data_IF_217420829884
#
_entry.id   IF_217420829884
#
_cell.length_a   1.000
_cell.length_b   1.000
_cell.length_c   1.000
_cell.angle_alpha   90.00
_cell.angle_beta   90.00
_cell.angle_gamma   90.00
#
_symmetry.space_group_name_H-M   'P 1'
#
loop_
_entity.id
_entity.type
_entity.pdbx_description
1 polymer ?
#
# COMPACT_ATOMS: atom_id res chain seq x y z
N UNK A 1 33.16 20.71 10.68
CA UNK A 1 33.39 19.82 10.75
C UNK A 1 32.09 19.28 9.55
N UNK A 2 32.67 19.32 8.28
CA UNK A 2 31.28 18.64 7.44
C UNK A 2 30.75 17.34 7.43
N UNK A 3 29.62 17.38 8.01
CA UNK A 3 28.56 16.17 8.35
C UNK A 3 28.71 15.08 6.85
N UNK A 4 28.56 15.85 6.20
CA UNK A 4 28.77 14.70 4.85
C UNK A 4 29.74 14.01 4.33
N UNK A 5 31.20 14.03 4.82
CA UNK A 5 32.31 13.52 4.96
C UNK A 5 32.60 12.38 5.75
N UNK A 6 31.80 12.56 6.58
CA UNK A 6 31.94 11.16 7.70
C UNK A 6 30.25 10.08 7.73
N UNK A 7 31.03 8.90 8.30
CA UNK A 7 29.25 8.26 8.43
C UNK A 7 29.14 8.62 10.01
N UNK A 8 27.52 8.12 10.03
CA UNK A 8 26.49 8.62 11.10
C UNK A 8 26.14 6.80 11.24
N UNK A 9 27.05 6.24 11.76
CA UNK A 9 26.74 4.36 11.74
C UNK A 9 25.98 4.15 12.53
N UNK A 10 26.35 4.42 14.00
CA UNK A 10 25.12 3.83 15.32
C UNK A 10 25.71 5.08 16.62
N UNK A 11 25.16 4.68 17.74
CA UNK A 11 24.94 5.62 18.83
C UNK A 11 26.85 5.16 19.25
N UNK A 12 27.71 3.96 18.78
CA UNK A 12 28.90 3.81 19.25
C UNK A 12 29.56 3.32 18.73
N UNK A 13 29.77 3.74 17.41
CA UNK A 13 30.54 3.28 16.13
C UNK A 13 30.95 4.29 14.92
N UNK A 14 32.02 4.26 14.45
CA UNK A 14 32.26 4.97 12.96
C UNK A 14 32.97 4.33 12.32
N UNK A 15 32.23 4.17 11.07
CA UNK A 15 33.17 3.50 10.06
C UNK A 15 32.00 2.55 8.54
N UNK A 16 30.92 3.29 8.64
CA UNK A 16 30.23 2.77 7.31
C UNK A 16 29.60 3.97 6.88
N UNK A 17 29.47 4.21 5.59
CA UNK A 17 28.79 5.85 4.46
C UNK A 17 26.84 5.50 5.11
N UNK A 18 26.44 5.63 6.12
CA UNK A 18 25.01 5.64 6.30
C UNK A 18 24.54 7.38 5.62
N UNK A 19 24.48 7.45 4.34
CA UNK A 19 23.59 8.49 3.46
C UNK A 19 22.39 8.79 4.29
N UNK A 20 22.68 9.75 4.92
CA UNK A 20 21.43 10.45 5.63
C UNK A 20 20.43 11.03 4.26
N UNK A 21 19.28 10.84 4.19
CA UNK A 21 17.75 11.13 3.01
C UNK A 21 16.80 11.74 4.14
N UNK A 22 15.77 12.49 3.47
CA UNK A 22 14.24 12.32 3.90
C UNK A 22 14.57 13.43 5.50
N UNK A 23 15.59 14.51 5.01
CA UNK A 23 15.74 15.71 5.85
C UNK A 23 14.68 16.61 6.21
N UNK A 24 14.20 16.57 7.65
CA UNK A 24 13.30 17.39 8.26
C UNK A 24 13.91 18.78 9.04
N UNK A 25 13.74 19.66 8.90
CA UNK A 25 14.33 21.04 9.49
C UNK A 25 13.20 21.51 10.23
N UNK A 26 13.67 21.90 11.11
CA UNK A 26 13.01 22.42 12.24
C UNK A 26 13.97 23.76 12.94
N UNK A 27 12.86 25.11 13.06
CA UNK A 27 13.50 25.98 13.79
C UNK A 27 12.98 26.06 15.62
N UNK A 28 13.68 25.71 16.64
CA UNK A 28 12.88 25.91 17.93
C UNK A 28 14.36 26.64 19.26
N UNK A 29 13.60 27.49 19.98
CA UNK A 29 14.12 28.02 20.49
C UNK A 29 15.63 28.77 19.92
N UNK A 30 15.66 29.08 19.23
CA UNK A 30 16.87 29.92 18.22
C UNK A 30 18.02 28.83 17.93
N UNK A 31 17.70 27.33 17.65
CA UNK A 31 18.71 26.44 17.07
C UNK A 31 18.05 25.34 16.20
N UNK A 32 18.39 25.37 14.77
CA UNK A 32 18.18 24.85 13.94
C UNK A 32 18.65 23.01 14.41
N UNK A 33 17.37 22.64 13.74
CA UNK A 33 17.20 21.44 14.11
C UNK A 33 17.41 20.59 12.80
N UNK A 34 18.03 19.00 12.27
CA UNK A 34 17.39 18.30 10.77
C UNK A 34 17.30 16.94 11.60
N UNK A 35 16.46 16.50 10.97
CA UNK A 35 16.32 15.02 11.16
C UNK A 35 16.45 14.27 9.74
N UNK A 36 16.75 13.50 10.29
CA UNK A 36 17.68 12.46 8.48
C UNK A 36 17.00 10.72 9.20
N UNK A 37 16.74 10.18 8.81
CA UNK A 37 16.57 9.11 8.24
C UNK A 37 18.58 8.66 7.97
N UNK A 38 18.91 7.05 8.29
CA UNK A 38 20.03 6.78 7.97
C UNK A 38 20.22 5.23 7.91
N UNK A 39 20.42 4.23 7.08
CA UNK A 39 20.36 2.90 7.46
C UNK A 39 19.31 2.25 6.31
N UNK A 40 18.44 2.50 5.92
CA UNK A 40 17.84 1.80 4.74
C UNK A 40 16.67 1.12 5.90
N UNK A 41 15.95 0.00 5.48
CA UNK A 41 15.09 -0.92 6.35
C UNK A 41 15.20 -1.36 7.62
N UNK A 42 16.69 -1.33 7.64
CA UNK A 42 17.02 -1.89 9.42
C UNK A 42 17.45 0.00 9.98
N UNK A 43 17.06 1.09 9.50
CA UNK A 43 17.49 2.35 9.78
C UNK A 43 17.35 2.89 11.08
N UNK A 44 17.72 3.85 11.45
CA UNK A 44 17.80 4.25 12.98
C UNK A 44 17.93 6.45 12.41
N UNK A 45 16.64 7.45 13.35
CA UNK A 45 16.70 8.34 13.04
C UNK A 45 17.92 9.13 13.51
N UNK A 46 19.04 9.61 12.51
CA UNK A 46 19.30 10.99 13.25
C UNK A 46 19.28 12.12 13.44
N UNK A 47 19.88 13.10 14.61
CA UNK A 47 19.34 14.50 14.53
C UNK A 47 20.79 15.53 14.39
N UNK A 48 20.89 16.37 13.65
CA UNK A 48 21.57 17.33 13.88
C UNK A 48 21.31 18.65 14.72
N UNK A 49 21.85 19.42 14.92
CA UNK A 49 21.52 20.32 15.72
C UNK A 49 22.55 21.73 15.36
N UNK A 50 22.15 22.89 15.02
CA UNK A 50 23.13 23.95 15.01
C UNK A 50 22.67 25.53 15.32
N UNK A 51 23.56 26.40 15.85
CA UNK A 51 22.74 28.12 16.56
C UNK A 51 22.52 28.56 14.75
N UNK A 52 23.45 28.05 13.32
CA UNK A 52 23.77 28.69 12.17
C UNK A 52 22.82 27.71 11.39
N UNK A 53 22.18 28.13 10.38
CA UNK A 53 21.14 27.25 9.57
C UNK A 53 22.53 26.30 7.98
N UNK A 54 23.27 27.55 8.28
CA UNK A 54 24.87 26.81 7.88
C UNK A 54 25.67 26.11 8.26
N UNK A 55 25.35 25.75 9.46
CA UNK A 55 26.12 24.72 10.53
C UNK A 55 27.53 25.67 11.15
N UNK A 56 28.63 24.79 11.85
CA UNK A 56 28.76 23.39 11.90
C UNK A 56 27.45 22.70 12.59
N UNK A 57 26.75 21.53 12.51
CA UNK A 57 26.40 21.06 13.51
C UNK A 57 27.02 19.92 14.12
N UNK A 58 26.10 19.63 15.21
CA UNK A 58 26.06 18.34 16.05
C UNK A 58 25.72 17.95 15.82
N UNK A 59 25.63 16.28 16.00
CA UNK A 59 24.49 15.34 15.37
C UNK A 59 24.30 13.92 16.73
N UNK A 60 23.59 13.32 17.00
CA UNK A 60 23.14 12.58 17.67
C UNK A 60 22.01 11.59 17.01
N UNK A 61 22.34 10.15 17.72
CA UNK A 61 21.15 8.88 17.56
C UNK A 61 20.03 9.32 18.18
N UNK A 62 18.94 9.65 17.68
CA UNK A 62 18.09 10.05 18.95
C UNK A 62 16.70 8.92 18.57
N UNK A 63 17.00 7.70 17.94
CA UNK A 63 15.99 6.67 17.93
C UNK A 63 16.83 5.36 17.02
N UNK A 64 16.93 4.56 17.52
CA UNK A 64 17.49 3.19 16.95
C UNK A 64 16.94 1.81 17.76
N UNK A 65 15.40 1.45 17.04
CA UNK A 65 14.71 0.82 17.74
C UNK A 65 13.85 -0.17 16.58
N UNK A 66 14.41 -1.40 16.62
CA UNK A 66 13.33 -2.36 15.81
C UNK A 66 12.95 -3.70 16.53
N UNK A 67 12.55 -3.33 17.85
CA UNK A 67 11.71 -4.00 18.83
C UNK A 67 10.35 -4.69 18.48
N UNK A 68 9.79 -3.52 18.20
CA UNK A 68 8.46 -3.71 17.61
C UNK A 68 8.50 -4.38 16.22
N UNK A 69 9.15 -4.83 15.50
CA UNK A 69 9.32 -5.82 14.29
C UNK A 69 10.13 -6.02 13.33
N UNK A 70 11.23 -6.97 14.10
CA UNK A 70 12.38 -6.85 14.13
C UNK A 70 12.86 -7.69 12.67
N UNK A 71 13.85 -7.29 11.51
CA UNK A 71 15.03 -6.25 12.21
C UNK A 71 14.64 -5.01 11.16
N UNK A 72 13.43 -4.24 11.60
CA UNK A 72 13.51 -3.62 10.47
C UNK A 72 12.92 -1.78 11.66
N UNK A 73 13.90 -1.67 11.74
CA UNK A 73 13.55 -0.09 12.11
C UNK A 73 13.04 1.25 12.16
N UNK A 74 12.56 1.68 12.89
CA UNK A 74 12.13 3.14 12.93
C UNK A 74 12.80 4.20 12.67
N UNK A 75 12.45 4.40 10.85
CA UNK A 75 13.05 5.56 10.64
C UNK A 75 12.16 6.58 9.86
N UNK A 76 12.87 7.59 9.37
CA UNK A 76 12.38 8.34 8.34
C UNK A 76 10.55 9.16 8.72
N UNK A 77 10.91 10.47 8.74
CA UNK A 77 9.49 10.86 9.37
C UNK A 77 9.55 11.95 10.05
N UNK A 78 8.95 13.05 10.70
CA UNK A 78 8.76 14.15 10.91
C UNK A 78 8.04 14.26 12.28
N UNK A 79 8.53 15.43 12.95
CA UNK A 79 7.95 15.79 14.12
C UNK A 79 7.21 16.82 14.05
N UNK A 80 6.20 16.82 15.21
CA UNK A 80 4.51 17.70 15.13
C UNK A 80 4.97 18.54 16.65
N UNK A 81 4.78 19.77 16.82
CA UNK A 81 4.20 20.29 18.29
C UNK A 81 2.66 20.39 18.47
N UNK A 82 2.49 20.02 19.71
CA UNK A 82 0.93 19.83 19.91
C UNK A 82 1.00 21.47 20.30
N UNK A 83 -0.44 22.63 20.55
CA UNK A 83 -0.50 23.62 21.20
C UNK A 83 -0.58 23.28 22.78
N UNK A 84 -0.30 22.51 23.22
CA UNK A 84 0.22 22.01 24.78
C UNK A 84 1.20 22.20 25.04
N UNK A 85 2.62 22.16 23.97
CA UNK A 85 3.72 21.78 23.92
C UNK A 85 4.19 20.89 23.68
N UNK A 86 3.48 19.49 23.78
CA UNK A 86 3.84 18.09 23.63
C UNK A 86 4.27 18.03 22.31
N UNK A 87 5.26 17.53 22.19
CA UNK A 87 6.10 16.57 20.93
C UNK A 87 5.73 15.52 20.66
N UNK A 88 5.50 15.25 18.77
CA UNK A 88 5.23 13.60 18.43
C UNK A 88 5.82 13.27 17.32
N UNK A 89 6.24 12.56 17.07
CA UNK A 89 6.99 11.77 15.45
C UNK A 89 6.05 10.75 15.04
N UNK A 90 5.40 11.14 13.82
CA UNK A 90 5.20 10.64 12.53
C UNK A 90 6.40 9.55 12.20
N UNK A 91 6.50 8.56 11.86
CA UNK A 91 7.88 7.86 11.83
C UNK A 91 7.07 6.91 10.78
N UNK A 92 7.85 6.16 10.34
CA UNK A 92 7.25 4.34 9.07
C UNK A 92 8.26 3.28 9.68
N UNK A 93 7.84 1.83 9.69
CA UNK A 93 8.60 1.20 9.90
C UNK A 93 7.78 -0.08 8.60
N UNK A 94 8.99 -0.58 8.22
CA UNK A 94 9.04 -2.02 7.21
C UNK A 94 8.42 -2.86 7.50
N UNK A 95 7.51 -2.93 6.86
CA UNK A 95 6.22 -5.14 7.07
C UNK A 95 5.75 -5.32 6.55
N UNK A 96 7.25 -5.37 5.19
CA UNK A 96 7.41 -6.50 4.25
C UNK A 96 6.61 -6.27 3.10
N UNK A 97 5.68 -7.23 3.00
CA UNK A 97 5.10 -7.59 1.16
C UNK A 97 3.55 -6.38 1.60
N UNK A 98 3.01 -5.96 3.17
CA UNK A 98 2.22 -4.93 3.31
C UNK A 98 3.12 -3.96 3.36
N UNK A 99 4.33 -3.54 3.22
CA UNK A 99 4.61 -2.15 2.76
C UNK A 99 5.13 -1.54 4.39
N UNK A 100 5.52 0.06 3.86
CA UNK A 100 5.85 0.83 4.85
C UNK A 100 4.66 0.97 5.83
N UNK A 101 4.72 1.10 7.23
CA UNK A 101 3.35 1.43 7.85
C UNK A 101 3.90 2.57 9.00
N UNK A 102 2.96 3.74 9.09
CA UNK A 102 3.48 4.84 10.20
C UNK A 102 2.69 4.34 11.48
N UNK A 103 4.25 4.91 12.02
CA UNK A 103 4.12 4.84 13.35
C UNK A 103 4.08 6.20 14.27
N UNK A 104 3.27 6.06 15.44
CA UNK A 104 3.07 7.99 15.86
C UNK A 104 3.69 7.43 17.76
N UNK A 105 4.78 8.15 17.57
CA UNK A 105 5.93 7.87 19.07
C UNK A 105 5.93 9.72 19.43
N UNK A 106 5.39 9.58 21.32
CA UNK A 106 5.96 10.54 21.75
C UNK A 106 7.14 11.05 21.58
N UNK A 107 7.39 12.04 21.90
CA UNK A 107 9.16 13.30 21.96
C UNK A 107 9.71 13.59 22.48
N UNK A 108 10.17 13.01 23.91
CA UNK A 108 11.11 14.00 25.35
C UNK A 108 12.05 14.64 24.64
N UNK A 109 12.42 15.59 25.41
CA UNK A 109 13.66 16.56 25.21
C UNK A 109 14.49 16.32 26.26
N UNK A 110 15.82 15.82 26.19
CA UNK A 110 16.61 15.24 26.93
C UNK A 110 18.00 16.06 26.46
N UNK A 111 18.26 17.24 27.69
CA UNK A 111 19.92 17.64 27.42
C UNK A 111 19.62 18.60 25.64
N UNK A 112 18.45 19.23 25.58
CA UNK A 112 18.22 20.05 24.34
C UNK A 112 17.99 18.84 22.96
N UNK A 113 17.85 17.53 23.40
CA UNK A 113 18.10 16.32 21.78
C UNK A 113 16.43 16.01 22.02
N UNK A 114 15.90 16.26 20.90
CA UNK A 114 14.60 15.39 21.04
C UNK A 114 14.71 13.90 21.03
N UNK A 115 14.16 12.93 21.70
CA UNK A 115 14.24 11.82 21.96
C UNK A 115 12.69 10.79 21.57
N UNK A 116 12.13 10.47 20.40
CA UNK A 116 11.25 9.19 20.11
C UNK A 116 11.38 8.90 20.85
N UNK A 117 9.77 8.03 21.37
CA UNK A 117 9.16 7.19 21.54
C UNK A 117 9.31 7.00 23.42
N UNK A 118 9.76 5.52 24.20
CA UNK A 118 9.74 6.21 25.52
C UNK A 118 10.82 5.41 25.84
N UNK A 119 11.79 6.29 26.15
CA UNK A 119 13.20 5.86 26.32
C UNK A 119 13.87 5.80 25.19
N UNK A 120 13.62 6.27 24.05
CA UNK A 120 14.53 6.11 22.96
C UNK A 120 13.90 4.48 22.26
N UNK A 121 12.66 4.02 22.32
CA UNK A 121 12.57 2.61 21.95
C UNK A 121 10.73 2.92 21.58
N UNK A 122 10.65 2.35 20.71
CA UNK A 122 8.75 2.11 20.06
C UNK A 122 7.81 1.74 21.33
N UNK A 123 6.55 2.43 21.08
CA UNK A 123 5.68 2.52 22.09
C UNK A 123 4.28 1.89 21.41
N UNK A 124 4.29 0.71 21.27
CA UNK A 124 3.09 -0.44 20.48
C UNK A 124 1.67 -0.17 21.21
N UNK A 125 1.80 0.56 22.37
CA UNK A 125 0.85 0.93 23.25
C UNK A 125 1.36 2.10 24.14
N UNK A 126 0.59 3.44 23.76
CA UNK A 126 0.38 4.39 24.31
C UNK A 126 -0.47 5.11 24.59
N UNK A 127 -0.54 6.42 25.23
CA UNK A 127 -1.85 7.79 25.34
C UNK A 127 -1.67 8.03 23.66
N UNK A 128 -2.71 8.61 23.38
CA UNK A 128 -2.97 9.31 22.27
C UNK A 128 -2.50 10.94 22.89
N UNK A 129 -1.95 11.43 21.68
CA UNK A 129 -1.58 13.39 21.57
C UNK A 129 -2.69 13.48 22.33
N UNK A 130 -2.80 14.70 23.19
CA UNK A 130 -3.89 15.39 23.76
C UNK A 130 -4.01 16.39 23.07
N UNK A 131 -5.35 16.60 21.98
CA UNK A 131 -5.65 17.96 21.58
C UNK A 131 -6.39 18.38 22.00
N UNK A 132 -6.95 18.06 23.70
CA UNK A 132 -7.60 19.19 24.03
C UNK A 132 -9.47 18.59 23.79
N UNK A 133 -9.40 17.65 23.34
CA UNK A 133 -10.65 16.70 23.17
C UNK A 133 -10.74 15.45 22.52
N UNK A 134 -11.71 14.76 22.69
CA UNK A 134 -11.69 13.05 22.17
C UNK A 134 -12.52 13.52 20.63
N UNK A 135 -12.00 12.61 19.72
CA UNK A 135 -12.05 11.94 18.21
C UNK A 135 -12.64 10.26 18.19
N UNK A 136 -13.79 10.10 17.57
CA UNK A 136 -14.04 9.10 17.17
C UNK A 136 -13.04 8.38 16.22
N UNK A 137 -13.11 6.91 16.71
CA UNK A 137 -11.62 6.59 15.63
C UNK A 137 -12.19 6.26 14.12
N UNK A 138 -11.46 6.42 13.53
CA UNK A 138 -11.77 6.55 11.78
C UNK A 138 -10.59 5.73 11.16
N UNK A 139 -11.11 5.00 10.40
CA UNK A 139 -9.77 4.24 9.28
C UNK A 139 -10.12 5.01 8.19
N UNK A 140 -9.43 4.75 7.08
CA UNK A 140 -9.40 5.32 5.55
C UNK A 140 -10.35 4.38 4.69
N UNK A 141 -10.95 5.22 4.05
CA UNK A 141 -12.20 4.65 3.44
C UNK A 141 -11.82 3.30 2.62
N UNK A 142 -12.51 2.37 2.67
CA UNK A 142 -12.38 0.92 1.57
C UNK A 142 -13.03 0.49 0.84
N UNK A 143 -14.38 0.04 1.48
CA UNK A 143 -15.81 -0.86 0.71
C UNK A 143 -16.07 0.66 -0.12
N UNK A 144 -16.57 0.00 -1.40
CA UNK A 144 -17.10 0.81 -2.29
C UNK A 144 -18.25 0.11 -2.72
N UNK A 145 -19.23 0.72 -3.12
CA UNK A 145 -20.59 -0.04 -3.58
C UNK A 145 -21.08 1.19 -5.14
N UNK A 146 -20.12 1.84 -5.62
CA UNK A 146 -19.85 2.39 -6.70
C UNK A 146 -21.33 3.42 -7.20
N UNK A 147 -21.75 3.96 -5.82
CA UNK A 147 -23.29 4.66 -6.08
C UNK A 147 -22.94 5.79 -6.20
N UNK A 148 -21.46 6.23 -5.85
CA UNK A 148 -21.22 8.13 -5.96
C UNK A 148 -20.45 8.18 -7.78
N UNK A 149 -20.78 9.13 -8.12
CA UNK A 149 -20.28 9.87 -9.70
C UNK A 149 -19.00 10.44 -9.40
N UNK A 150 -18.17 10.11 -8.06
CA UNK A 150 -16.67 10.30 -8.36
C UNK A 150 -15.94 9.03 -7.72
N UNK A 151 -15.52 8.53 -8.21
CA UNK A 151 -14.38 7.33 -7.14
C UNK A 151 -13.73 7.89 -5.95
N UNK A 152 -14.10 7.51 -4.59
CA UNK A 152 -13.99 7.38 -3.68
C UNK A 152 -11.92 8.05 -3.36
N UNK A 153 -11.36 8.73 -2.58
CA UNK A 153 -10.10 8.89 -1.97
C UNK A 153 -9.36 7.65 -1.99
N UNK A 154 -9.36 6.50 -1.44
CA UNK A 154 -8.90 5.12 -1.20
C UNK A 154 -8.62 4.46 -2.61
N UNK A 155 -9.48 5.10 -3.61
CA UNK A 155 -8.78 4.59 -5.22
C UNK A 155 -7.59 4.92 -5.53
N UNK A 156 -6.82 3.82 -6.26
CA UNK A 156 -5.66 4.89 -6.83
C UNK A 156 -5.31 3.98 -8.31
N UNK A 157 -4.87 4.36 -8.92
CA UNK A 157 -4.69 4.30 -10.49
C UNK A 157 -3.26 3.44 -10.36
N UNK A 158 -3.11 2.27 -11.13
CA UNK A 158 -1.85 1.67 -11.53
C UNK A 158 -1.23 2.99 -12.34
N UNK A 159 -0.56 3.85 -12.50
CA UNK A 159 0.16 4.63 -13.34
C UNK A 159 -0.98 5.63 -13.91
N UNK A 160 -0.57 6.54 -14.40
CA UNK A 160 -1.58 7.24 -15.48
C UNK A 160 -3.46 6.70 -15.85
N UNK A 161 -3.89 6.83 -15.74
CA UNK A 161 -5.72 6.68 -16.24
C UNK A 161 -5.63 7.17 -17.23
N UNK A 162 -6.92 6.14 -18.47
CA UNK A 162 -7.34 6.86 -19.62
C UNK A 162 -9.25 6.81 -18.75
N UNK A 163 -8.96 8.59 -18.80
CA UNK A 163 -10.63 8.36 -18.23
C UNK A 163 -11.67 8.76 -19.88
N UNK A 164 -11.34 8.20 -20.71
CA UNK A 164 -12.53 7.98 -21.72
C UNK A 164 -13.12 6.07 -21.48
N UNK A 165 -11.93 5.35 -20.96
CA UNK A 165 -12.11 3.81 -20.50
C UNK A 165 -12.35 3.53 -19.36
N UNK A 166 -13.07 4.54 -18.22
CA UNK A 166 -13.77 4.04 -17.24
C UNK A 166 -15.17 5.16 -17.01
N UNK A 167 -15.72 4.29 -16.38
CA UNK A 167 -17.24 5.64 -15.82
C UNK A 167 -17.95 4.84 -14.58
N UNK A 168 -18.28 5.61 -13.96
CA UNK A 168 -19.91 6.00 -12.92
C UNK A 168 -20.85 6.14 -13.08
N UNK A 169 -20.92 6.41 -14.64
CA UNK A 169 -22.35 7.37 -14.94
C UNK A 169 -22.83 6.12 -15.77
N UNK A 170 -21.83 5.39 -16.55
CA UNK A 170 -22.31 4.91 -17.95
C UNK A 170 -23.42 3.38 -17.14
N UNK A 171 -23.12 3.09 -16.08
CA UNK A 171 -24.01 2.67 -15.57
C UNK A 171 -24.13 2.40 -14.31
N UNK A 172 -25.19 3.03 -13.50
CA UNK A 172 -25.27 3.32 -12.28
C UNK A 172 -24.98 2.62 -11.36
N UNK A 173 -24.64 2.79 -10.48
CA UNK A 173 -24.13 1.80 -9.15
C UNK A 173 -22.85 0.78 -9.73
N UNK A 174 -22.31 1.10 -10.65
CA UNK A 174 -20.91 0.39 -11.05
C UNK A 174 -19.61 1.46 -11.26
N UNK A 175 -18.78 0.52 -11.33
CA UNK A 175 -17.42 0.49 -11.60
C UNK A 175 -17.46 -0.24 -13.23
N UNK A 176 -17.22 1.08 -14.26
CA UNK A 176 -16.87 0.69 -15.75
C UNK A 176 -15.64 0.39 -16.04
N UNK A 177 -14.65 -0.82 -16.67
CA UNK A 177 -14.28 -0.87 -17.11
C UNK A 177 -14.14 -1.01 -18.29
N UNK A 178 -13.17 -0.42 -19.38
CA UNK A 178 -13.23 -0.64 -20.41
C UNK A 178 -11.96 -1.15 -21.35
N UNK A 179 -11.65 -2.42 -21.80
CA UNK A 179 -10.45 -3.20 -22.22
C UNK A 179 -9.70 -1.82 -22.89
N UNK A 180 -8.24 -1.93 -22.42
CA UNK A 180 -7.49 -1.64 -23.91
C UNK A 180 -6.41 -2.18 -23.88
N UNK A 181 -5.62 -2.71 -25.18
CA UNK A 181 -4.45 -3.56 -25.39
C UNK A 181 -3.38 -3.79 -23.69
N UNK A 182 -2.98 -4.70 -23.77
CA UNK A 182 -2.25 -4.66 -22.84
C UNK A 182 -1.76 -6.29 -23.04
N UNK A 183 -0.36 -6.59 -22.97
CA UNK A 183 0.26 -8.06 -22.73
C UNK A 183 -0.13 -8.88 -21.61
N UNK A 184 0.02 -8.61 -20.81
CA UNK A 184 -0.76 -8.77 -19.20
C UNK A 184 -0.51 -7.47 -18.16
N UNK A 185 -1.13 -7.81 -16.91
CA UNK A 185 -1.99 -7.20 -15.68
C UNK A 185 -0.46 -5.72 -15.41
N UNK A 186 0.80 -6.25 -15.57
CA UNK A 186 1.90 -5.43 -15.12
C UNK A 186 1.64 -3.83 -16.47
N UNK A 187 0.91 -3.99 -17.55
CA UNK A 187 1.03 -3.27 -18.69
C UNK A 187 -0.24 -2.90 -18.66
N UNK A 188 -1.46 -3.52 -17.96
CA UNK A 188 -2.79 -3.24 -18.18
C UNK A 188 -3.43 -1.74 -17.31
N UNK A 189 -3.50 -0.45 -18.46
CA UNK A 189 -4.09 0.38 -18.23
C UNK A 189 -5.56 0.44 -17.40
N UNK A 190 -5.77 1.46 -16.73
CA UNK A 190 -7.26 1.49 -16.01
C UNK A 190 -6.75 0.41 -14.92
N UNK A 191 -5.58 -0.56 -14.62
CA UNK A 191 -5.81 -0.76 -13.29
C UNK A 191 -5.83 -0.18 -11.92
N UNK A 192 -7.63 -0.42 -11.88
CA UNK A 192 -8.18 0.29 -10.31
C UNK A 192 -7.76 -0.21 -8.90
N UNK A 193 -6.68 0.28 -8.17
CA UNK A 193 -6.41 -0.01 -7.00
C UNK A 193 -6.40 0.30 -5.72
N UNK A 194 -6.40 -0.74 -4.66
CA UNK A 194 -6.58 0.05 -3.05
C UNK A 194 -5.09 -0.61 -2.50
N UNK A 195 -4.58 -0.55 -1.21
CA UNK A 195 -3.57 -1.50 -0.13
C UNK A 195 -4.46 -2.08 0.37
N UNK A 196 -3.79 -3.33 0.29
CA UNK A 196 -4.03 -4.26 1.20
C UNK A 196 -3.70 -3.68 2.79
N UNK A 197 -4.35 -4.04 3.73
CA UNK A 197 -4.03 -3.91 5.20
C UNK A 197 -3.93 -4.76 5.60
N UNK A 198 -2.74 -5.56 6.96
CA UNK A 198 -2.06 -5.73 7.93
C UNK A 198 -3.27 -5.77 9.20
N UNK A 199 -3.09 -6.42 9.93
CA UNK A 199 -2.55 -8.29 9.88
C UNK A 199 -3.19 -9.02 9.28
N UNK A 200 -4.59 -8.93 8.64
CA UNK A 200 -5.45 -9.48 7.62
C UNK A 200 -6.24 -8.41 6.94
N UNK A 201 -6.24 -8.90 5.45
CA UNK A 201 -7.28 -7.74 4.91
C UNK A 201 -7.89 -8.69 3.95
N UNK A 202 -9.36 -8.74 3.73
CA UNK A 202 -10.33 -9.51 2.92
C UNK A 202 -10.71 -8.20 1.78
N UNK A 203 -10.43 -8.52 0.27
CA UNK A 203 -10.83 -7.55 -0.62
C UNK A 203 -12.01 -8.81 -1.72
N UNK A 204 -13.19 -8.63 -2.05
CA UNK A 204 -14.35 -8.97 -2.60
C UNK A 204 -14.71 -8.55 -3.85
N UNK A 205 -15.03 -8.63 -4.74
CA UNK A 205 -15.40 -7.97 -5.74
C UNK A 205 -16.60 -8.99 -6.40
N UNK A 206 -17.89 -8.23 -6.81
CA UNK A 206 -19.04 -8.92 -8.07
C UNK A 206 -18.54 -8.20 -9.31
N UNK A 207 -18.44 -8.71 -10.21
CA UNK A 207 -18.03 -8.82 -11.41
C UNK A 207 -19.10 -9.13 -12.47
N UNK A 208 -19.73 -8.38 -13.40
CA UNK A 208 -20.86 -8.31 -14.21
C UNK A 208 -19.79 -8.41 -15.89
N UNK A 209 -19.86 -9.75 -16.22
CA UNK A 209 -18.88 -10.33 -17.18
C UNK A 209 -19.66 -10.25 -19.08
N UNK A 210 -20.87 -9.59 -19.25
CA UNK A 210 -21.80 -9.34 -20.30
C UNK A 210 -21.43 -8.65 -21.16
N UNK A 211 -20.94 -7.81 -20.88
CA UNK A 211 -20.07 -6.77 -21.62
C UNK A 211 -18.49 -7.55 -22.37
N UNK A 212 -18.15 -8.37 -22.08
CA UNK A 212 -16.86 -8.86 -22.60
C UNK A 212 -16.71 -9.22 -24.16
N UNK A 213 -15.39 -8.84 -24.61
CA UNK A 213 -15.55 -9.38 -26.28
C UNK A 213 -13.81 -10.49 -26.24
N UNK A 214 -14.26 -11.45 -27.72
CA UNK A 214 -13.10 -11.87 -27.33
C UNK A 214 -11.88 -11.19 -27.20
N UNK A 215 -10.91 -11.50 -26.53
CA UNK A 215 -9.54 -11.18 -26.32
C UNK A 215 -9.67 -10.68 -25.10
N UNK A 216 -10.61 -10.39 -24.26
CA UNK A 216 -10.93 -9.29 -22.90
C UNK A 216 -10.35 -10.81 -21.90
N UNK A 217 -9.82 -10.19 -20.80
CA UNK A 217 -9.23 -10.87 -19.78
C UNK A 217 -9.57 -9.36 -18.25
N UNK A 218 -10.54 -9.65 -17.73
CA UNK A 218 -11.01 -9.11 -16.79
C UNK A 218 -11.57 -9.64 -15.56
N UNK A 219 -10.92 -9.28 -14.25
CA UNK A 219 -10.98 -9.92 -13.62
C UNK A 219 -10.54 -8.88 -11.90
N UNK A 220 -9.90 -9.87 -10.79
CA UNK A 220 -9.61 -9.19 -9.51
C UNK A 220 -8.69 -10.07 -8.68
N UNK A 221 -7.73 -9.46 -7.97
CA UNK A 221 -6.51 -9.87 -7.61
C UNK A 221 -5.49 -8.82 -6.57
N UNK A 222 -4.59 -9.52 -6.27
CA UNK A 222 -3.48 -8.64 -5.46
C UNK A 222 -1.83 -8.29 -6.66
N UNK A 223 -1.87 -6.98 -7.09
CA UNK A 223 -0.64 -6.32 -7.57
C UNK A 223 0.68 -5.89 -6.65
N UNK A 224 1.33 -6.81 -7.61
CA UNK A 224 2.71 -6.16 -6.94
C UNK A 224 3.65 -7.47 -8.49
N UNK A 225 5.09 -7.79 -7.93
CA UNK A 225 5.78 -8.72 -7.98
C UNK A 225 6.33 -9.30 -7.59
N UNK A 226 5.69 -10.85 -7.24
CA UNK A 226 5.06 -11.49 -8.03
C UNK A 226 3.61 -10.58 -7.76
N UNK A 227 2.52 -11.23 -8.53
CA UNK A 227 1.14 -10.70 -8.91
C UNK A 227 0.15 -12.19 -8.93
N UNK A 228 -1.14 -12.41 -8.51
CA UNK A 228 -1.97 -12.97 -8.96
C UNK A 228 -3.26 -12.59 -8.79
N UNK A 229 -4.55 -13.22 -9.81
CA UNK A 229 -5.83 -12.57 -10.04
C UNK A 229 -6.47 -14.27 -10.35
N UNK A 230 -7.50 -13.75 -10.34
CA UNK A 230 -8.56 -14.70 -11.13
C UNK A 230 -9.26 -14.02 -11.95
N UNK A 231 -9.46 -14.58 -13.21
CA UNK A 231 -10.21 -13.70 -13.98
C UNK A 231 -11.60 -14.53 -15.07
N UNK A 232 -11.78 -13.53 -16.06
CA UNK A 232 -13.00 -14.30 -16.94
C UNK A 232 -12.16 -14.00 -17.90
N UNK A 233 -11.87 -15.07 -18.77
CA UNK A 233 -11.04 -14.86 -20.27
C UNK A 233 -12.11 -14.94 -21.60
N UNK A 234 -12.63 -14.24 -22.16
CA UNK A 234 -13.18 -14.48 -23.28
C UNK A 234 -12.60 -14.77 -24.65
N UNK A 235 -12.68 -15.92 -25.05
CA UNK A 235 -12.02 -16.16 -26.40
C UNK A 235 -13.44 -16.69 -27.48
N UNK A 236 -13.10 -16.97 -28.65
CA UNK A 236 -13.80 -17.50 -29.34
C UNK A 236 -15.56 -17.87 -29.09
N UNK A 237 -16.05 -16.93 -28.52
CA UNK A 237 -17.49 -16.71 -27.96
C UNK A 237 -17.54 -17.43 -26.60
N UNK A 238 -16.28 -18.34 -26.03
CA UNK A 238 -16.59 -18.78 -24.86
C UNK A 238 -16.05 -18.09 -23.33
N UNK A 239 -16.41 -18.05 -22.60
CA UNK A 239 -16.17 -17.66 -20.86
C UNK A 239 -15.37 -18.60 -20.88
N UNK A 240 -14.05 -18.18 -20.20
CA UNK A 240 -13.30 -19.40 -18.89
C UNK A 240 -12.85 -18.39 -17.97
N UNK A 241 -13.26 -19.24 -16.88
CA UNK A 241 -12.36 -18.80 -15.49
C UNK A 241 -10.99 -19.30 -15.26
N UNK A 242 -10.23 -18.17 -14.93
CA UNK A 242 -8.77 -18.46 -15.26
C UNK A 242 -7.98 -18.31 -13.79
N UNK A 243 -7.31 -18.77 -13.17
CA UNK A 243 -6.26 -18.22 -12.44
C UNK A 243 -4.93 -18.04 -12.98
N UNK A 244 -4.35 -16.80 -12.72
CA UNK A 244 -3.15 -16.24 -13.33
C UNK A 244 -2.06 -16.10 -11.90
N UNK A 245 -1.00 -16.59 -11.88
CA UNK A 245 0.01 -16.54 -10.68
C UNK A 245 1.08 -15.87 -11.49
N UNK A 246 1.89 -15.19 -11.28
CA UNK A 246 2.86 -14.67 -11.84
C UNK A 246 2.94 -14.90 -13.78
N UNK A 247 2.02 -14.53 -14.41
CA UNK A 247 2.14 -14.55 -16.27
C UNK A 247 1.77 -15.94 -16.04
N UNK A 248 1.76 -17.15 -15.54
CA UNK A 248 1.40 -18.65 -15.16
C UNK A 248 -0.23 -18.44 -15.14
N UNK A 249 -1.23 -18.70 -16.28
CA UNK A 249 -2.27 -19.13 -16.48
C UNK A 249 -2.55 -20.22 -16.12
N UNK A 250 -3.41 -20.70 -15.67
CA UNK A 250 -4.17 -22.05 -15.61
C UNK A 250 -6.25 -21.72 -15.31
N UNK A 251 -6.70 -22.71 -16.38
CA UNK A 251 -8.31 -22.82 -16.49
C UNK A 251 -8.73 -23.44 -15.17
N UNK A 252 -9.70 -22.48 -14.48
CA UNK A 252 -10.49 -23.52 -13.46
C UNK A 252 -11.42 -23.39 -13.63
N UNK A 253 -12.37 -23.03 -15.27
CA UNK A 253 -14.11 -23.40 -15.25
C UNK A 253 -13.42 -23.29 -16.96
N UNK A 254 -13.56 -24.04 -17.90
CA UNK A 254 -13.38 -24.23 -19.17
C UNK A 254 -15.13 -24.00 -19.72
N UNK A 255 -16.22 -23.70 -18.93
CA UNK A 255 -17.16 -22.71 -19.89
C UNK A 255 -17.95 -22.39 -18.46
N UNK A 256 -17.71 -21.30 -18.74
CA UNK A 256 -18.65 -20.51 -17.85
C UNK A 256 -19.59 -19.51 -18.31
N UNK A 257 -21.38 -20.21 -17.70
CA UNK A 257 -22.64 -19.98 -18.26
C UNK A 257 -22.81 -18.50 -17.65
N UNK A 258 -22.11 -18.26 -16.55
CA UNK A 258 -22.80 -17.48 -15.66
C UNK A 258 -22.41 -15.75 -16.22
N UNK A 259 -23.19 -14.80 -16.15
CA UNK A 259 -22.93 -13.48 -16.50
C UNK A 259 -22.47 -12.48 -15.28
N UNK A 260 -22.00 -13.31 -14.17
CA UNK A 260 -22.01 -12.57 -12.98
C UNK A 260 -20.96 -13.77 -12.22
N UNK A 261 -20.14 -13.40 -11.91
CA UNK A 261 -18.40 -14.41 -11.04
C UNK A 261 -18.59 -13.41 -9.83
N UNK A 262 -17.86 -13.73 -8.55
CA UNK A 262 -17.80 -13.16 -7.80
C UNK A 262 -15.94 -13.73 -6.72
N UNK A 263 -15.55 -12.64 -6.97
CA UNK A 263 -13.75 -12.97 -6.74
C UNK A 263 -13.52 -12.15 -5.36
N UNK A 264 -12.64 -12.98 -4.73
CA UNK A 264 -11.83 -12.30 -3.44
C UNK A 264 -10.02 -13.30 -3.26
N UNK A 265 -10.19 -12.05 -2.47
CA UNK A 265 -8.81 -11.97 -1.94
C UNK A 265 -8.14 -11.98 -0.79
N UNK A 266 -7.94 -13.27 -0.13
CA UNK A 266 -7.52 -13.12 1.61
C UNK A 266 -6.14 -12.62 1.75
N UNK A 267 -5.85 -11.30 2.51
CA UNK A 267 -4.00 -11.07 2.09
C UNK A 267 -3.93 -11.33 3.68
N UNK A 268 -2.80 -11.63 4.22
CA UNK A 268 -2.50 -11.48 5.45
C UNK A 268 -0.36 -10.88 5.69
N UNK A 269 -0.08 -10.53 6.97
CA UNK A 269 1.46 -10.26 6.65
C UNK A 269 1.58 -11.70 7.67
N UNK A 270 1.37 -12.41 8.11
CA UNK A 270 1.58 -13.30 8.66
C UNK A 270 2.14 -14.36 7.40
N UNK A 271 3.49 -14.59 7.29
CA UNK A 271 4.45 -15.11 5.69
C UNK A 271 3.84 -14.97 4.29
N UNK A 272 3.54 -13.31 5.23
CA UNK A 272 2.98 -12.52 3.67
C UNK A 272 2.29 -13.34 2.72
N UNK A 273 1.20 -13.53 2.86
CA UNK A 273 0.41 -14.68 1.81
C UNK A 273 -0.55 -13.79 1.09
N UNK A 274 -1.12 -14.08 0.56
CA UNK A 274 -2.45 -14.06 -0.43
C UNK A 274 -3.44 -15.22 -0.93
N UNK A 275 -4.09 -15.81 -0.89
CA UNK A 275 -5.16 -16.67 -1.53
C UNK A 275 -6.09 -16.02 -1.99
N UNK A 276 -6.34 -16.71 -3.12
CA UNK A 276 -7.40 -16.29 -4.38
C UNK A 276 -8.76 -17.12 -3.92
N UNK A 277 -9.86 -16.81 -4.28
CA UNK A 277 -11.04 -17.61 -4.03
C UNK A 277 -11.83 -16.70 -5.41
N UNK A 278 -12.60 -17.94 -6.36
CA UNK A 278 -14.07 -17.67 -6.69
C UNK A 278 -15.36 -17.89 -6.21
N UNK A 279 -16.59 -17.20 -6.74
CA UNK A 279 -17.95 -18.10 -6.12
C UNK A 279 -18.36 -17.93 -7.54
N UNK A 280 -19.36 -18.56 -7.95
CA UNK A 280 -20.79 -18.35 -8.98
C UNK A 280 -21.92 -18.23 -8.40
N UNK A 281 -22.19 -17.95 -7.13
CA UNK A 281 -23.73 -18.01 -6.16
C UNK A 281 -23.75 -16.39 -5.85
N UNK A 282 -22.76 -15.97 -5.18
CA UNK A 282 -21.71 -14.84 -4.24
C UNK A 282 -22.17 -15.47 -3.11
N UNK A 283 -21.89 -16.78 -2.11
CA UNK A 283 -22.25 -17.36 -1.68
C UNK A 283 -20.96 -18.30 -0.82
N UNK A 284 -20.95 -19.12 -1.89
CA UNK A 284 -20.19 -20.26 -1.88
C UNK A 284 -18.85 -20.46 -2.22
N UNK A 285 -17.98 -19.68 -1.89
CA UNK A 285 -16.39 -19.53 -2.39
C UNK A 285 -15.37 -20.65 -2.19
N UNK A 286 -14.77 -20.99 -3.33
CA UNK A 286 -14.27 -21.85 -3.82
C UNK A 286 -12.47 -21.59 -4.11
N UNK A 287 -11.26 -21.97 -3.77
CA UNK A 287 -10.12 -21.88 -3.28
C UNK A 287 -9.83 -22.07 -5.28
N UNK A 288 -9.28 -20.52 -5.92
CA UNK A 288 -8.34 -20.64 -7.35
C UNK A 288 -6.76 -20.32 -7.09
N UNK A 289 -6.09 -21.52 -7.55
CA UNK A 289 -4.88 -21.48 -7.64
C UNK A 289 -4.05 -22.00 -6.53
N UNK A 290 -3.17 -21.62 -6.53
CA UNK A 290 -1.95 -21.63 -5.46
C UNK A 290 -1.72 -20.37 -4.40
N UNK A 291 -1.35 -21.09 -3.37
CA UNK A 291 -1.09 -19.49 -2.55
C UNK A 291 0.02 -18.43 -3.32
N UNK A 292 -0.23 -17.18 -2.99
CA UNK A 292 0.74 -16.51 -3.83
C UNK A 292 1.37 -15.97 -2.23
N UNK A 293 2.53 -16.05 -2.12
CA UNK A 293 3.68 -15.60 -1.63
C UNK A 293 3.99 -14.09 -1.91
N UNK A 294 3.45 -13.17 -1.37
CA UNK A 294 3.74 -11.85 -2.06
C UNK A 294 5.10 -11.26 -1.57
N UNK A 295 5.13 -10.26 -2.41
CA UNK A 295 7.03 -9.80 -2.67
C UNK A 295 6.72 -8.65 -2.62
N UNK A 296 8.02 -7.71 -3.02
CA UNK A 296 8.04 -6.61 -3.16
C UNK A 296 9.24 -6.55 -4.48
N UNK A 297 8.80 -6.98 -5.51
CA UNK A 297 9.57 -7.08 -6.43
C UNK A 297 9.57 -5.80 -7.75
N UNK A 298 8.36 -4.54 -7.62
CA UNK A 298 8.23 -3.02 -7.39
C UNK A 298 9.44 -2.58 -6.23
N UNK A 299 10.01 -1.65 -6.91
CA UNK A 299 10.22 -0.96 -5.73
C UNK A 299 9.48 -0.02 -4.60
N UNK A 300 9.56 0.47 -3.74
CA UNK A 300 8.98 1.75 -3.08
C UNK A 300 6.97 1.62 -2.68
N UNK A 301 6.42 0.25 -3.43
CA UNK A 301 4.92 0.29 -3.19
C UNK A 301 4.84 -1.28 -2.52
N UNK A 302 3.90 -1.24 -1.71
CA UNK A 302 3.43 -2.60 -1.15
C UNK A 302 2.24 -3.50 -2.32
N UNK A 303 1.81 -4.66 -1.77
CA UNK A 303 0.72 -5.43 -2.53
C UNK A 303 -0.46 -4.36 -2.12
N UNK A 304 -1.34 -4.70 -3.62
CA UNK A 304 -2.49 -3.86 -3.90
C UNK A 304 -3.41 -4.57 -3.97
N UNK A 305 -4.85 -5.08 -3.83
CA UNK A 305 -6.09 -5.36 -4.47
C UNK A 305 -6.10 -4.17 -5.63
N UNK A 306 -6.43 -5.21 -6.58
CA UNK A 306 -6.59 -4.89 -8.26
C UNK A 306 -7.47 -5.38 -8.54
N UNK A 307 -8.63 -4.64 -9.63
CA UNK A 307 -9.54 -4.73 -10.15
C UNK A 307 -9.23 -4.20 -11.83
N UNK A 308 -9.06 -4.63 -12.23
CA UNK A 308 -8.92 -4.59 -14.04
C UNK A 308 -10.19 -5.37 -15.14
N UNK A 309 -9.59 -4.98 -16.26
CA UNK A 309 -10.14 -5.50 -17.50
C UNK A 309 -9.14 -4.80 -18.49
N UNK A 310 -8.44 -5.94 -19.48
CA UNK A 310 -7.44 -5.41 -20.59
C UNK A 310 -7.96 -6.36 -21.63
N UNK A 311 -7.29 -5.83 -22.93
CA UNK A 311 -8.09 -6.86 -24.15
C UNK A 311 -6.16 -7.42 -24.56
N UNK A 312 -5.80 -8.79 -24.76
CA UNK A 312 -5.00 -9.77 -25.20
C UNK A 312 -4.72 -9.66 -26.76
N UNK A 313 -6.15 -8.82 -27.74
CA UNK A 313 -6.11 -8.42 -28.86
C UNK A 313 -6.56 -7.25 -29.19
N UNK A 314 -6.07 -6.46 -30.07
CA UNK A 314 -7.30 -5.37 -30.72
C UNK A 314 -8.69 -5.50 -30.97
N UNK A 315 -9.35 -6.59 -31.78
CA UNK A 315 -10.42 -6.30 -31.60
C UNK A 315 -11.61 -6.58 -30.43
N UNK A 316 -10.90 -6.77 -28.94
CA UNK A 316 -11.27 -6.83 -27.92
C UNK A 316 -11.65 -5.51 -27.12
N UNK A 317 -10.55 -4.65 -27.82
CA UNK A 317 -10.66 -3.38 -27.09
C UNK A 317 -12.14 -2.94 -26.96
N UNK A 318 -12.13 -1.98 -26.27
CA UNK A 318 -13.56 -1.45 -25.82
C UNK A 318 -14.60 -2.59 -25.30
N UNK A 319 -14.44 -3.39 -24.74
CA UNK A 319 -15.53 -4.47 -24.00
C UNK A 319 -14.98 -4.42 -22.73
N UNK A 320 -16.17 -4.22 -22.00
CA UNK A 320 -16.45 -3.97 -21.08
C UNK A 320 -16.74 -5.00 -19.43
N UNK A 321 -16.02 -4.85 -18.14
CA UNK A 321 -16.50 -5.20 -17.40
C UNK A 321 -17.07 -4.30 -16.46
N UNK A 322 -17.92 -4.81 -15.80
CA UNK A 322 -19.29 -3.92 -14.76
C UNK A 322 -18.49 -4.15 -13.20
N UNK A 323 -17.89 -3.69 -12.50
CA UNK A 323 -17.97 -4.34 -11.08
C UNK A 323 -18.74 -3.49 -10.54
N UNK A 324 -20.03 -4.29 -9.84
CA UNK A 324 -20.99 -3.60 -9.10
C UNK A 324 -20.02 -3.04 -7.37
N UNK A 325 -19.28 -3.91 -6.62
CA UNK A 325 -18.98 -3.37 -5.46
C UNK A 325 -17.45 -4.00 -4.91
N UNK A 326 -16.91 -3.12 -4.55
CA UNK A 326 -15.82 -4.06 -3.47
C UNK A 326 -16.08 -3.77 -2.47
N UNK A 327 -16.00 -4.64 -1.58
CA UNK A 327 -15.96 -4.90 -0.12
C UNK A 327 -14.90 -5.75 0.60
N UNK A 328 -14.83 -4.95 1.46
CA UNK A 328 -13.14 -4.68 2.22
C UNK A 328 -13.54 -5.02 3.35
N UNK A 329 -12.76 -6.05 4.59
CA UNK A 329 -13.34 -6.54 5.90
C UNK A 329 -11.61 -6.95 6.27
N UNK A 330 -11.42 -6.47 7.02
CA UNK A 330 -10.18 -6.30 7.75
C UNK A 330 -9.70 -6.85 9.28
N UNK A 331 -11.15 -7.42 9.81
CA UNK A 331 -11.10 -7.98 11.58
C UNK A 331 -10.23 -9.10 11.40
#
# INVERSE_FOLDING_TARGET
>A
MEIWNKGVDDAFHSGKSAAMEGAHMYKIDGMYYILCPAGGTAGWQVCLRSKNIYGPYEHKVVLQDDSSYPENGLHQGGMVQLRNGEWWFIIMQDRGAIGRVPHLLPVKWVGGWPIPGVGGKDATVYRKPDVGRTYPTKAPATTDEFSKTRLGLQWQWNHNPDNAQWSLSERKGYMRLKALPAKDLTNARNTLTQRVQGPLSTGTVEMDVTGLKDGNVAGFGVFQNPYAYVAVRQEKGIRQLAVCHNGKTETVIGRLNQDKVWIRARVTDKDFTARLYYSLDGTDFHPAGEVLRMGLGYPWTANRFALFNFSETEEGAGGVADFNWFRFYNK
#
